data_IF_248354612831
#
_entry.id   IF_248354612831
#
_cell.length_a   1.000
_cell.length_b   1.000
_cell.length_c   1.000
_cell.angle_alpha   90.00
_cell.angle_beta   90.00
_cell.angle_gamma   90.00
#
_symmetry.space_group_name_H-M   'P 1'
#
loop_
_entity.id
_entity.type
_entity.pdbx_description
1 polymer ?
#
# COMPACT_ATOMS: atom_id res chain seq x y z
N UNK A 1 -16.71 7.67 -17.47
CA UNK A 1 -17.34 7.86 -15.61
C UNK A 1 -16.32 9.01 -14.88
N UNK A 2 -17.24 9.36 -13.77
CA UNK A 2 -16.41 10.63 -13.09
C UNK A 2 -15.28 10.15 -12.57
N UNK A 3 -14.43 11.16 -12.02
CA UNK A 3 -12.87 10.94 -11.69
C UNK A 3 -13.13 10.28 -10.26
N UNK A 4 -13.99 10.82 -9.45
CA UNK A 4 -14.70 10.60 -8.20
C UNK A 4 -14.63 8.69 -8.07
N UNK A 5 -15.69 8.53 -8.56
CA UNK A 5 -15.71 6.86 -9.10
C UNK A 5 -15.18 6.38 -9.18
N UNK A 6 -13.49 7.19 -10.62
CA UNK A 6 -12.39 6.50 -10.60
C UNK A 6 -11.70 6.06 -9.67
N UNK A 7 -11.42 7.16 -8.76
CA UNK A 7 -10.59 6.79 -7.85
C UNK A 7 -10.95 5.75 -6.32
N UNK A 8 -11.85 5.65 -6.59
CA UNK A 8 -12.92 4.43 -5.39
C UNK A 8 -13.05 3.29 -5.88
N UNK A 9 -13.46 3.42 -7.37
CA UNK A 9 -13.03 1.76 -7.47
C UNK A 9 -11.88 1.65 -7.93
N UNK A 10 -10.37 1.92 -7.75
CA UNK A 10 -8.99 2.16 -7.68
C UNK A 10 -8.75 1.44 -6.41
N UNK A 11 -9.02 2.19 -5.59
CA UNK A 11 -8.92 2.03 -4.05
C UNK A 11 -9.50 0.91 -3.60
N UNK A 12 -11.03 0.60 -3.55
CA UNK A 12 -11.32 -0.79 -3.77
C UNK A 12 -11.07 -1.86 -4.08
N UNK A 13 -10.68 -1.56 -5.20
CA UNK A 13 -9.65 -2.66 -5.63
C UNK A 13 -8.87 -3.18 -4.94
N UNK A 14 -7.76 -1.99 -4.92
CA UNK A 14 -6.66 -2.64 -4.20
C UNK A 14 -6.58 -2.89 -2.92
N UNK A 15 -7.62 -2.48 -1.61
CA UNK A 15 -7.91 -2.96 -1.04
C UNK A 15 -8.24 -3.90 -0.96
N UNK A 16 -9.30 -5.06 -1.68
CA UNK A 16 -9.15 -6.10 -2.33
C UNK A 16 -8.62 -7.36 -2.55
N UNK A 17 -7.28 -6.73 -3.51
CA UNK A 17 -6.33 -7.24 -3.61
C UNK A 17 -5.91 -7.68 -2.09
N UNK A 18 -5.06 -6.57 -1.66
CA UNK A 18 -4.13 -6.86 -0.41
C UNK A 18 -5.14 -7.99 0.39
N UNK A 19 -6.28 -7.82 1.01
CA UNK A 19 -6.94 -8.42 1.87
C UNK A 19 -7.12 -10.21 1.07
N UNK A 20 -7.05 -10.30 -0.52
CA UNK A 20 -7.10 -11.52 -0.49
C UNK A 20 -5.40 -12.01 -0.62
N UNK A 21 -4.69 -11.26 -0.95
CA UNK A 21 -3.07 -11.70 -0.66
C UNK A 21 -2.55 -12.08 0.51
N UNK A 22 -3.26 -11.59 1.62
CA UNK A 22 -2.70 -11.74 3.02
C UNK A 22 -3.39 -12.92 3.39
N UNK A 23 -4.82 -12.80 3.24
CA UNK A 23 -5.95 -14.26 3.74
C UNK A 23 -5.91 -15.16 2.76
N UNK A 24 -5.36 -15.58 1.93
CA UNK A 24 -4.99 -16.18 0.79
C UNK A 24 -3.98 -17.60 1.28
N UNK A 25 -4.11 -18.75 1.19
CA UNK A 25 -2.83 -19.62 1.23
C UNK A 25 -2.08 -19.92 0.34
N UNK A 26 -1.21 -18.41 0.09
CA UNK A 26 -0.24 -18.46 -1.11
C UNK A 26 1.25 -19.07 -0.77
N UNK A 27 1.34 -20.27 -1.52
CA UNK A 27 2.82 -20.22 -1.03
C UNK A 27 4.08 -19.99 -1.72
N UNK A 28 4.16 -18.80 -1.06
CA UNK A 28 5.38 -17.85 -1.79
C UNK A 28 6.83 -18.77 -1.74
N UNK A 29 7.21 -19.75 -1.32
CA UNK A 29 8.28 -20.36 -1.02
C UNK A 29 9.07 -21.13 -2.41
N UNK A 30 7.91 -21.44 -3.14
CA UNK A 30 8.15 -22.03 -4.59
C UNK A 30 8.78 -21.14 -5.00
N UNK A 31 8.60 -19.90 -5.10
CA UNK A 31 9.15 -18.94 -6.15
C UNK A 31 10.36 -18.20 -5.76
N UNK A 32 10.95 -18.48 -4.72
CA UNK A 32 12.73 -18.39 -4.54
C UNK A 32 13.40 -18.13 -2.90
N UNK A 33 14.04 -17.43 -2.49
CA UNK A 33 14.39 -17.35 -1.58
C UNK A 33 14.04 -15.75 -1.45
N UNK A 34 13.55 -15.51 -0.05
CA UNK A 34 12.28 -13.84 -0.39
C UNK A 34 11.90 -13.92 -0.99
N UNK A 35 11.52 -14.69 -1.74
CA UNK A 35 9.92 -13.70 -3.00
C UNK A 35 8.90 -13.08 -2.29
N UNK A 36 8.42 -14.08 -0.87
CA UNK A 36 7.49 -13.39 0.09
C UNK A 36 7.82 -11.97 0.33
N UNK A 37 9.19 -11.74 1.10
CA UNK A 37 9.68 -10.04 0.89
C UNK A 37 9.20 -9.22 0.05
N UNK A 38 9.56 -9.35 -1.27
CA UNK A 38 9.29 -8.95 -2.28
C UNK A 38 7.96 -8.75 -2.75
N UNK A 39 7.14 -9.38 -2.43
CA UNK A 39 5.76 -9.54 -2.84
C UNK A 39 5.21 -8.38 -1.78
N UNK A 40 5.50 -8.90 -0.33
CA UNK A 40 5.52 -7.78 1.11
C UNK A 40 5.55 -6.34 0.50
N UNK A 41 6.60 -5.97 -0.23
CA UNK A 41 7.04 -4.58 -0.77
C UNK A 41 6.34 -4.28 -2.12
N UNK A 42 6.08 -5.31 -3.04
CA UNK A 42 5.51 -4.98 -4.14
C UNK A 42 3.96 -4.30 -3.90
N UNK A 43 3.00 -5.18 -3.19
CA UNK A 43 1.73 -4.75 -2.33
C UNK A 43 1.67 -3.34 -2.26
N UNK A 44 2.86 -2.88 -1.23
CA UNK A 44 2.78 -1.57 -0.75
C UNK A 44 3.38 -0.55 -0.97
N UNK A 45 4.22 -0.77 -2.18
CA UNK A 45 4.55 -0.37 -3.55
C UNK A 45 3.57 -0.07 -4.17
N UNK A 46 2.60 -0.51 -4.44
CA UNK A 46 1.38 -0.36 -5.17
C UNK A 46 0.30 0.57 -4.37
N UNK A 47 0.12 0.56 -3.33
CA UNK A 47 -0.66 1.21 -2.49
C UNK A 47 -0.20 2.41 -2.25
N UNK A 48 1.08 2.65 -2.50
CA UNK A 48 1.86 4.25 -3.12
C UNK A 48 1.49 4.63 -4.02
N UNK A 49 1.44 4.13 -5.03
CA UNK A 49 1.20 4.45 -6.86
C UNK A 49 -0.34 4.58 -6.37
N UNK A 50 -1.20 4.03 -5.87
CA UNK A 50 -2.87 4.18 -6.02
C UNK A 50 -2.74 5.52 -5.26
N UNK A 51 -2.47 5.77 -4.07
CA UNK A 51 -2.56 7.16 -3.34
C UNK A 51 -2.03 8.70 -4.52
N UNK A 52 -0.72 7.87 -5.21
CA UNK A 52 -0.45 9.04 -5.69
C UNK A 52 -1.66 9.31 -6.96
N UNK A 53 -2.23 8.63 -7.54
CA UNK A 53 -2.81 8.32 -8.80
C UNK A 53 -3.96 9.58 -7.92
N UNK A 54 -4.92 8.88 -6.55
CA UNK A 54 -5.41 9.44 -5.77
C UNK A 54 -5.41 11.30 -5.78
N UNK A 55 -4.49 11.67 -5.50
CA UNK A 55 -4.32 12.83 -5.03
C UNK A 55 -4.19 13.28 -6.93
N UNK A 56 -3.60 12.85 -7.38
CA UNK A 56 -3.69 13.33 -8.82
C UNK A 56 -4.45 13.73 -9.73
N UNK A 57 -5.85 12.69 -9.35
CA UNK A 57 -7.33 13.12 -9.90
C UNK A 57 -8.14 14.03 -9.07
N UNK A 58 -7.19 14.74 -7.92
CA UNK A 58 -7.55 15.98 -7.42
C UNK A 58 -9.27 15.48 -6.57
N UNK A 59 -8.89 14.45 -6.07
CA UNK A 59 -10.15 13.88 -5.23
C UNK A 59 -9.80 14.81 -3.28
N UNK A 60 -11.07 15.24 -2.72
CA UNK A 60 -10.79 15.59 -1.70
C UNK A 60 -9.77 15.12 -0.65
N UNK A 61 -9.16 16.57 -0.09
CA UNK A 61 -8.27 16.16 0.71
C UNK A 61 -8.40 15.25 1.75
N UNK A 62 -9.22 15.26 2.75
CA UNK A 62 -10.18 14.92 3.89
C UNK A 62 -10.31 12.71 3.08
N UNK A 63 -10.37 12.39 2.00
CA UNK A 63 -10.23 11.16 1.68
C UNK A 63 -8.70 10.70 1.51
N UNK A 64 -8.12 11.58 0.65
CA UNK A 64 -6.91 11.47 0.77
C UNK A 64 -6.12 11.35 2.45
N UNK A 65 -6.31 11.77 3.02
CA UNK A 65 -5.68 12.06 4.79
C UNK A 65 -6.12 10.69 5.04
N UNK A 66 -7.41 10.09 4.46
CA UNK A 66 -7.74 8.99 5.16
C UNK A 66 -7.17 7.77 4.40
N UNK A 67 -7.17 7.65 3.32
CA UNK A 67 -6.20 6.89 2.56
C UNK A 67 -5.03 6.47 3.12
N UNK A 68 -4.04 8.26 3.47
CA UNK A 68 -2.82 7.87 3.73
C UNK A 68 -2.84 6.78 5.01
N UNK A 69 -3.39 7.84 5.98
CA UNK A 69 -3.32 6.62 7.68
C UNK A 69 -4.00 5.05 7.30
N UNK A 70 -5.25 5.00 6.55
CA UNK A 70 -4.93 3.55 6.19
C UNK A 70 -4.17 2.74 5.53
N UNK A 71 -3.47 3.35 4.35
CA UNK A 71 -2.26 2.79 3.95
C UNK A 71 -0.72 2.40 5.21
N UNK A 72 -0.74 3.65 6.01
CA UNK A 72 0.68 3.46 7.35
C UNK A 72 -0.20 2.76 7.81
N UNK A 73 -1.49 2.41 8.96
CA UNK A 73 -2.04 1.18 9.80
C UNK A 73 -1.88 0.03 8.89
N UNK A 74 -2.56 -0.24 7.86
CA UNK A 74 -2.17 -1.29 7.33
C UNK A 74 -1.19 -2.76 7.32
N UNK A 75 0.07 -2.20 7.39
CA UNK A 75 1.18 -3.11 7.17
C UNK A 75 1.10 -3.73 8.94
N UNK A 76 1.01 -2.80 9.85
CA UNK A 76 0.66 -3.38 11.67
C UNK A 76 -0.58 -4.25 11.71
N UNK A 77 -1.93 -3.63 11.26
CA UNK A 77 -2.65 -4.62 11.63
C UNK A 77 -2.49 -5.83 10.86
N UNK A 78 -2.21 -5.96 9.36
CA UNK A 78 -2.25 -7.10 8.74
C UNK A 78 -1.51 -7.83 9.50
N UNK A 79 -0.22 -7.67 10.06
CA UNK A 79 1.07 -8.76 10.27
C UNK A 79 0.61 -8.95 11.53
N UNK A 80 -0.40 -7.87 12.57
CA UNK A 80 -0.59 -8.88 14.09
C UNK A 80 -1.72 -9.65 13.62
N UNK A 81 -2.40 -9.47 12.13
CA UNK A 81 -3.85 -10.36 12.22
C UNK A 81 -3.18 -12.58 11.86
N UNK A 82 -1.85 -12.17 11.38
CA UNK A 82 -0.89 -13.41 10.34
C UNK A 82 -1.31 -14.78 11.27
N UNK A 83 -1.25 -14.19 12.74
CA UNK A 83 -0.98 -15.18 13.58
C UNK A 83 -2.08 -15.76 14.21
N UNK A 84 -3.83 -15.18 13.69
CA UNK A 84 -5.01 -16.20 13.27
C UNK A 84 -5.01 -17.00 12.25
N UNK A 85 -4.36 -16.83 11.63
CA UNK A 85 -4.38 -17.11 10.06
C UNK A 85 -3.69 -19.08 10.43
N UNK A 86 -4.09 -19.63 10.10
CA UNK A 86 -3.58 -20.99 10.08
C UNK A 86 -2.58 -21.35 9.67
N UNK A 87 -2.45 -20.89 8.80
CA UNK A 87 -0.86 -21.34 7.69
C UNK A 87 0.27 -20.31 7.53
N UNK A 88 -0.12 -19.12 8.09
CA UNK A 88 0.40 -17.52 8.21
C UNK A 88 1.63 -17.85 9.50
N UNK A 89 2.57 -17.12 9.73
CA UNK A 89 3.05 -16.14 10.97
C UNK A 89 3.68 -15.16 10.86
N UNK A 90 3.78 -14.70 11.81
CA UNK A 90 3.80 -13.26 12.34
C UNK A 90 5.23 -13.18 11.95
N UNK A 91 5.72 -12.56 11.14
CA UNK A 91 6.74 -11.64 10.60
C UNK A 91 7.09 -10.62 10.81
N UNK A 92 8.37 -10.12 11.63
CA UNK A 92 8.32 -8.48 11.51
C UNK A 92 9.05 -7.70 10.42
N UNK A 93 9.68 -9.09 9.69
CA UNK A 93 10.36 -8.44 8.25
C UNK A 93 9.33 -8.11 7.04
N UNK A 94 7.88 -8.80 7.36
CA UNK A 94 7.12 -8.47 6.40
C UNK A 94 6.70 -6.98 6.36
N UNK A 95 6.54 -6.90 7.74
CA UNK A 95 6.07 -5.52 8.31
C UNK A 95 6.92 -4.60 7.68
N UNK A 96 8.42 -4.59 7.94
CA UNK A 96 9.34 -3.99 7.16
C UNK A 96 9.56 -4.01 5.63
N UNK A 97 9.32 -4.70 5.08
CA UNK A 97 9.21 -5.16 3.63
C UNK A 97 8.06 -4.34 3.00
N UNK A 98 6.50 -4.20 3.66
CA UNK A 98 5.37 -3.20 3.41
C UNK A 98 5.50 -1.80 3.89
N UNK A 99 6.48 -1.65 4.75
CA UNK A 99 6.90 -0.27 5.05
C UNK A 99 7.80 0.56 4.33
N UNK A 100 8.95 -0.68 3.42
CA UNK A 100 9.47 0.12 2.68
C UNK A 100 8.67 0.47 1.68
N UNK A 101 8.64 -0.41 0.93
CA UNK A 101 7.51 -0.26 -0.38
C UNK A 101 6.79 0.62 -0.81
N UNK A 102 5.95 1.14 0.96
CA UNK A 102 4.64 2.24 0.72
C UNK A 102 5.61 3.45 0.83
N UNK A 103 6.62 3.64 1.67
CA UNK A 103 7.66 4.99 2.15
C UNK A 103 8.63 5.19 0.16
N UNK A 104 8.88 4.23 -0.10
CA UNK A 104 9.64 3.83 -1.96
C UNK A 104 8.83 5.21 -2.53
N UNK A 105 8.08 4.68 -2.33
CA UNK A 105 6.83 5.51 -3.80
C UNK A 105 6.24 6.88 -2.72
N UNK A 106 5.73 6.97 -1.66
CA UNK A 106 5.43 8.13 -0.86
C UNK A 106 6.51 9.20 -0.23
N UNK A 107 7.63 9.29 0.07
CA UNK A 107 8.93 9.77 -0.14
C UNK A 107 9.02 10.45 -1.29
N UNK A 108 9.50 10.24 -2.59
CA UNK A 108 9.63 10.83 -3.57
C UNK A 108 8.33 11.72 -4.22
N UNK A 109 7.42 11.28 -3.93
CA UNK A 109 5.86 11.83 -4.21
C UNK A 109 5.97 13.03 -3.61
N UNK A 110 5.77 13.00 -2.32
CA UNK A 110 6.38 13.92 -1.06
C UNK A 110 7.56 15.51 -1.53
N UNK A 111 8.45 14.84 -1.81
CA UNK A 111 9.39 15.93 -2.45
C UNK A 111 9.22 16.37 -3.52
N UNK A 112 7.89 15.60 -4.63
CA UNK A 112 7.75 16.31 -5.73
C UNK A 112 6.66 17.40 -5.11
N UNK A 113 6.08 17.46 -4.61
CA UNK A 113 5.05 18.12 -4.18
C UNK A 113 5.51 19.40 -3.47
N UNK A 114 6.36 19.46 -2.54
CA UNK A 114 7.03 20.50 -1.82
C UNK A 114 7.48 21.49 -3.13
N UNK A 115 8.55 20.44 -3.90
CA UNK A 115 9.19 21.39 -4.91
C UNK A 115 8.64 22.06 -5.95
N UNK A 116 7.73 21.27 -6.50
CA UNK A 116 6.50 22.30 -7.01
C UNK A 116 6.03 23.61 -6.60
N UNK A 117 5.49 23.07 -4.78
CA UNK A 117 4.98 24.36 -4.58
C UNK A 117 5.56 25.37 -4.26
N UNK A 118 6.99 25.64 -4.33
CA UNK A 118 8.33 25.93 -3.73
C UNK A 118 8.86 26.78 -4.57
N UNK A 119 9.23 25.91 -5.37
CA UNK A 119 10.16 26.49 -7.04
C UNK A 119 8.83 26.89 -7.88
N UNK A 120 7.74 26.08 -8.26
CA UNK A 120 7.42 26.13 -9.35
C UNK A 120 6.14 27.17 -9.18
N UNK A 121 5.60 27.10 -8.13
CA UNK A 121 3.98 28.19 -8.23
C UNK A 121 5.02 29.60 -7.57
#
# INVERSE_FOLDING_TARGET
MKKKTMATILVVTYFLIVTYAYFAPLNMERYGQNADKAFHFLVFFCGGIVFIIFNLLKVSRRYSVILLISLFIAPFLLELTQDFVSYRVYDPLDMLYNYTGLVTTLIPFGIYLIVRKVILD
#
